data_IF_491068589773
#
_entry.id   IF_491068589773
#
_cell.length_a   1.000
_cell.length_b   1.000
_cell.length_c   1.000
_cell.angle_alpha   90.00
_cell.angle_beta   90.00
_cell.angle_gamma   90.00
#
_symmetry.space_group_name_H-M   'P 1'
#
loop_
_entity.id
_entity.type
_entity.pdbx_description
1 polymer ?
#
# COMPACT_ATOMS: atom_id res chain seq x y z
N UNK A 1 -12.68 9.57 -28.76
CA UNK A 1 -12.25 8.62 -27.65
C UNK A 1 -10.96 8.11 -27.26
N UNK A 2 -9.98 8.06 -28.23
CA UNK A 2 -8.68 7.71 -27.74
C UNK A 2 -7.94 8.48 -27.09
N UNK A 3 -7.81 10.08 -27.15
CA UNK A 3 -7.77 11.61 -26.95
C UNK A 3 -8.42 11.80 -25.18
N UNK A 4 -9.63 11.77 -25.02
CA UNK A 4 -10.22 11.54 -24.08
C UNK A 4 -10.15 10.07 -22.87
N UNK A 5 -9.41 9.31 -23.53
CA UNK A 5 -8.94 8.07 -22.23
C UNK A 5 -7.65 8.43 -22.20
N UNK A 6 -6.79 9.40 -22.69
CA UNK A 6 -5.68 9.51 -22.35
C UNK A 6 -5.13 10.74 -21.65
N UNK A 7 -6.34 11.33 -21.41
CA UNK A 7 -6.73 12.74 -20.62
C UNK A 7 -6.29 12.95 -18.96
N UNK A 8 -5.65 13.58 -18.41
CA UNK A 8 -5.73 13.84 -17.04
C UNK A 8 -6.79 14.23 -16.57
N UNK A 9 -7.52 14.64 -17.41
CA UNK A 9 -9.51 14.76 -17.02
C UNK A 9 -10.49 14.55 -17.65
N UNK A 10 -10.33 13.08 -17.90
CA UNK A 10 -10.89 12.05 -19.01
C UNK A 10 -12.93 12.53 -19.19
N UNK A 11 -13.08 12.45 -17.76
CA UNK A 11 -14.42 13.47 -17.83
C UNK A 11 -14.85 14.60 -18.06
N UNK A 12 -13.73 15.39 -18.04
CA UNK A 12 -14.38 17.07 -18.21
C UNK A 12 -14.08 17.22 -19.65
N UNK A 13 -12.83 16.41 -20.30
CA UNK A 13 -12.72 16.41 -22.29
C UNK A 13 -13.94 15.72 -22.53
N UNK A 14 -14.81 14.78 -22.30
CA UNK A 14 -16.34 13.80 -22.35
C UNK A 14 -17.33 14.97 -22.31
N UNK A 15 -17.53 16.04 -21.58
CA UNK A 15 -18.00 17.02 -21.50
C UNK A 15 -17.84 18.20 -22.17
N UNK A 16 -16.82 18.31 -22.87
CA UNK A 16 -16.69 19.28 -23.30
C UNK A 16 -15.67 20.78 -22.89
N UNK A 17 -15.58 20.32 -21.41
CA UNK A 17 -15.11 21.02 -20.33
C UNK A 17 -13.52 21.34 -20.64
N UNK A 18 -13.13 20.62 -20.71
CA UNK A 18 -11.40 20.44 -20.94
C UNK A 18 -10.86 22.04 -21.15
N UNK A 19 -11.25 23.25 -21.34
CA UNK A 19 -10.57 24.04 -21.79
C UNK A 19 -10.56 25.31 -19.75
N UNK A 20 -11.26 24.97 -19.43
CA UNK A 20 -11.14 25.76 -17.88
C UNK A 20 -9.93 25.63 -17.17
N UNK A 21 -9.24 26.08 -17.30
CA UNK A 21 -7.85 25.62 -15.84
C UNK A 21 -7.59 24.63 -15.14
N UNK A 22 -7.08 23.72 -15.45
CA UNK A 22 -5.90 22.70 -14.45
C UNK A 22 -6.25 22.77 -13.22
N UNK A 23 -6.71 22.41 -12.11
CA UNK A 23 -6.87 22.09 -11.12
C UNK A 23 -5.84 20.82 -10.57
N UNK A 24 -4.83 21.34 -10.44
CA UNK A 24 -3.39 20.28 -9.60
C UNK A 24 -3.41 19.02 -9.43
N UNK A 25 -4.88 18.92 -8.43
CA UNK A 25 -5.21 17.41 -7.74
C UNK A 25 -6.83 17.09 -7.82
N UNK A 26 -7.05 15.95 -8.15
CA UNK A 26 -8.52 15.73 -8.29
C UNK A 26 -9.07 15.85 -6.79
N UNK A 27 -10.22 16.61 -6.04
CA UNK A 27 -10.71 17.03 -4.91
C UNK A 27 -11.63 16.20 -5.31
N UNK A 28 -11.69 14.95 -4.37
CA UNK A 28 -13.12 14.56 -3.76
C UNK A 28 -13.77 14.87 -3.31
N UNK A 29 -15.07 15.43 -3.82
CA UNK A 29 -16.10 15.72 -2.15
C UNK A 29 -17.04 14.65 -1.86
N UNK A 30 -17.49 15.04 -0.93
CA UNK A 30 -19.31 14.72 -0.77
C UNK A 30 -19.94 15.25 -0.44
N UNK A 31 -21.65 15.14 -1.16
CA UNK A 31 -22.56 15.83 -0.83
C UNK A 31 -23.24 15.39 0.18
N UNK A 32 -23.26 16.53 0.97
CA UNK A 32 -24.39 16.23 2.59
C UNK A 32 -25.48 15.29 2.04
N UNK A 33 -26.44 14.99 3.22
CA UNK A 33 -27.26 14.37 3.17
C UNK A 33 -28.36 15.42 3.45
N UNK A 34 -29.33 15.65 2.27
CA UNK A 34 -30.21 16.44 2.09
C UNK A 34 -29.70 17.54 1.74
N UNK A 35 -28.76 17.62 0.74
CA UNK A 35 -28.26 18.86 -0.25
C UNK A 35 -29.37 18.61 -1.15
N UNK A 36 -29.95 20.27 -1.88
CA UNK A 36 -30.23 20.06 -2.91
C UNK A 36 -29.11 20.15 -4.14
N UNK A 37 -29.84 19.75 -5.14
CA UNK A 37 -29.30 19.40 -6.60
C UNK A 37 -30.40 19.80 -7.67
N UNK A 38 -29.52 20.46 -8.43
CA UNK A 38 -29.88 20.80 -9.69
C UNK A 38 -29.26 19.61 -10.86
N UNK A 39 -30.48 18.89 -11.51
CA UNK A 39 -29.73 17.77 -12.50
C UNK A 39 -29.62 19.45 -13.94
N UNK A 40 -28.45 18.81 -14.68
CA UNK A 40 -28.16 19.86 -15.65
C UNK A 40 -27.93 19.10 -16.91
N UNK A 41 -28.20 19.60 -18.31
CA UNK A 41 -27.79 18.40 -19.42
C UNK A 41 -26.03 18.55 -19.44
N UNK A 42 -26.39 16.90 -20.07
CA UNK A 42 -24.88 16.80 -20.39
C UNK A 42 -24.13 17.48 -21.93
N UNK A 43 -25.08 17.91 -22.52
CA UNK A 43 -24.74 18.82 -23.70
C UNK A 43 -24.81 20.24 -23.67
N UNK A 44 -23.64 20.81 -23.99
CA UNK A 44 -23.16 22.07 -23.82
C UNK A 44 -24.29 22.79 -24.69
N UNK A 45 -24.81 22.97 -25.74
CA UNK A 45 -26.15 22.90 -26.76
C UNK A 45 -27.64 23.15 -27.00
N UNK A 46 -27.95 22.12 -25.29
CA UNK A 46 -29.19 21.50 -24.98
C UNK A 46 -29.92 22.40 -23.65
N UNK A 47 -30.06 23.62 -23.93
CA UNK A 47 -30.61 24.48 -23.19
C UNK A 47 -31.68 24.46 -22.02
N UNK A 48 -32.83 23.30 -22.53
CA UNK A 48 -33.55 23.07 -21.60
C UNK A 48 -34.09 21.59 -21.26
N UNK A 49 -33.51 21.27 -20.62
CA UNK A 49 -34.57 20.78 -19.31
C UNK A 49 -34.89 20.76 -18.57
N UNK A 50 -36.17 21.36 -19.33
CA UNK A 50 -37.51 21.70 -18.85
C UNK A 50 -37.65 21.96 -17.05
N UNK A 51 -37.11 23.29 -16.40
CA UNK A 51 -37.77 23.34 -15.32
C UNK A 51 -36.67 22.73 -14.06
N UNK A 52 -35.63 23.59 -14.09
CA UNK A 52 -34.90 23.23 -12.34
C UNK A 52 -35.57 22.26 -11.60
N UNK A 53 -35.32 20.54 -12.25
CA UNK A 53 -35.98 19.46 -11.46
C UNK A 53 -34.92 19.54 -10.20
N UNK A 54 -35.40 20.47 -8.79
CA UNK A 54 -34.23 19.77 -7.59
C UNK A 54 -34.79 18.84 -6.98
N UNK A 55 -33.46 18.14 -7.10
CA UNK A 55 -33.50 16.77 -6.12
C UNK A 55 -33.37 17.02 -4.94
N UNK A 56 -33.09 16.35 -4.09
CA UNK A 56 -33.07 16.63 -2.59
C UNK A 56 -32.41 14.75 -2.45
N UNK A 57 -30.88 15.13 -1.86
CA UNK A 57 -30.56 13.19 -1.80
C UNK A 57 -31.21 12.72 0.25
N UNK A 58 -31.21 11.74 -0.18
CA UNK A 58 -31.39 11.40 1.07
C UNK A 58 -30.84 11.13 2.19
N UNK A 59 -29.36 11.01 1.72
CA UNK A 59 -28.32 10.48 2.57
C UNK A 59 -26.72 10.98 1.94
N UNK A 60 -25.81 10.61 2.36
CA UNK A 60 -24.67 11.68 2.07
C UNK A 60 -23.82 11.01 0.49
N UNK A 61 -23.75 11.75 -0.64
CA UNK A 61 -23.35 10.86 -1.83
C UNK A 61 -21.52 11.65 -1.27
N UNK A 62 -20.49 10.10 -1.84
CA UNK A 62 -19.46 10.22 -1.92
C UNK A 62 -18.95 10.31 -3.63
N UNK A 63 -17.68 10.73 -4.09
CA UNK A 63 -16.98 10.64 -5.41
C UNK A 63 -17.68 11.37 -5.86
N UNK A 64 -18.19 12.53 -5.28
CA UNK A 64 -18.48 13.90 -6.25
C UNK A 64 -17.22 14.43 -6.55
N UNK A 65 -17.24 14.70 -7.75
CA UNK A 65 -16.24 15.08 -8.75
C UNK A 65 -16.76 17.19 -8.87
N UNK A 66 -15.63 18.09 -8.50
CA UNK A 66 -16.56 19.39 -9.29
C UNK A 66 -15.63 19.64 -10.75
N UNK A 67 -17.03 20.34 -11.97
CA UNK A 67 -16.47 20.30 -12.69
C UNK A 67 -16.37 21.99 -13.05
N UNK A 68 -14.64 22.47 -12.99
CA UNK A 68 -14.00 23.71 -13.19
C UNK A 68 -14.23 24.59 -12.51
N UNK A 69 -14.34 25.90 -12.51
CA UNK A 69 -13.62 27.14 -11.13
C UNK A 69 -15.00 27.77 -11.28
N UNK A 70 -16.05 28.23 -11.80
CA UNK A 70 -16.99 29.01 -12.19
C UNK A 70 -18.25 28.83 -10.79
N UNK A 71 -18.35 29.83 -10.42
CA UNK A 71 -19.34 29.47 -10.00
C UNK A 71 -20.34 31.10 -10.10
N UNK A 72 -21.57 30.25 -10.54
CA UNK A 72 -22.44 31.52 -10.58
C UNK A 72 -23.38 31.47 -9.78
N UNK A 73 -23.46 32.59 -8.91
CA UNK A 73 -24.40 32.67 -7.69
C UNK A 73 -24.23 31.43 -6.50
N UNK A 74 -23.11 31.03 -6.34
CA UNK A 74 -22.99 30.25 -5.67
C UNK A 74 -23.28 28.50 -5.50
N UNK A 75 -23.80 28.26 -6.73
CA UNK A 75 -23.72 27.37 -7.53
C UNK A 75 -22.36 26.74 -8.07
N UNK A 76 -22.31 25.51 -8.13
CA UNK A 76 -20.86 24.52 -8.55
C UNK A 76 -21.40 23.43 -9.38
N UNK A 77 -20.25 23.21 -10.64
CA UNK A 77 -20.97 22.32 -11.64
C UNK A 77 -20.56 21.08 -11.13
N UNK A 78 -21.13 19.92 -11.00
CA UNK A 78 -20.02 18.82 -10.38
C UNK A 78 -20.55 17.76 -11.47
N UNK A 79 -20.33 16.60 -11.24
CA UNK A 79 -20.55 14.63 -11.59
C UNK A 79 -20.90 14.09 -10.34
N UNK A 80 -22.32 14.04 -9.83
CA UNK A 80 -22.99 13.42 -8.82
C UNK A 80 -22.67 11.74 -9.55
N UNK A 81 -22.21 10.59 -8.59
CA UNK A 81 -22.40 9.28 -8.86
C UNK A 81 -24.22 8.97 -8.87
N UNK A 82 -24.55 8.08 -9.63
CA UNK A 82 -26.08 7.96 -9.95
C UNK A 82 -26.85 8.92 -10.47
N UNK A 83 -26.44 10.34 -10.31
CA UNK A 83 -26.94 11.35 -10.87
C UNK A 83 -26.76 12.30 -12.51
N UNK A 84 -25.24 11.97 -12.18
CA UNK A 84 -24.72 12.36 -14.14
C UNK A 84 -24.07 13.97 -13.21
N UNK A 85 -24.26 14.90 -14.28
CA UNK A 85 -23.80 16.57 -14.39
C UNK A 85 -25.11 17.19 -13.54
N UNK A 86 -24.61 17.76 -12.16
CA UNK A 86 -25.60 18.44 -11.71
C UNK A 86 -24.78 20.38 -11.12
N UNK A 87 -25.89 20.68 -10.39
CA UNK A 87 -25.42 21.92 -9.81
C UNK A 87 -25.81 22.17 -8.14
N UNK A 88 -25.22 22.20 -7.64
CA UNK A 88 -25.56 21.95 -5.77
C UNK A 88 -24.52 23.09 -5.75
N UNK A 89 -24.91 23.93 -4.12
CA UNK A 89 -24.07 24.53 -3.19
C UNK A 89 -23.16 24.30 -3.04
N UNK A 90 -22.37 25.14 -3.04
CA UNK A 90 -20.71 25.23 -1.95
C UNK A 90 -21.11 24.55 -0.81
N UNK A 91 -21.46 25.23 -0.09
CA UNK A 91 -21.82 24.66 1.59
C UNK A 91 -22.70 23.50 1.34
N UNK A 92 -22.93 22.95 0.63
CA UNK A 92 -23.34 21.49 0.91
C UNK A 92 -22.19 20.18 0.49
N UNK A 93 -21.05 20.98 -0.17
CA UNK A 93 -20.38 19.86 -0.17
C UNK A 93 -18.83 19.98 1.14
N UNK A 94 -18.57 18.75 1.34
CA UNK A 94 -17.71 18.71 2.12
C UNK A 94 -16.23 18.34 1.09
N UNK A 95 -15.12 18.98 1.51
CA UNK A 95 -14.02 18.17 0.76
C UNK A 95 -13.80 17.47 1.50
N UNK A 96 -13.41 15.88 0.92
CA UNK A 96 -12.72 14.78 1.32
C UNK A 96 -11.03 15.09 1.31
N UNK A 97 -10.58 15.93 2.23
CA UNK A 97 -9.23 15.04 2.56
C UNK A 97 -8.60 13.60 2.01
N UNK A 98 -7.92 13.85 0.88
CA UNK A 98 -7.67 12.43 0.12
C UNK A 98 -7.41 11.33 1.35
N UNK A 99 -8.65 10.98 1.95
CA UNK A 99 -8.37 9.27 1.82
C UNK A 99 -7.86 8.33 0.69
N UNK A 100 -6.52 8.03 1.18
CA UNK A 100 -5.92 7.21 0.50
C UNK A 100 -7.42 6.47 -0.67
N UNK A 101 -7.49 6.16 -1.58
CA UNK A 101 -8.21 5.38 -2.37
C UNK A 101 -8.43 4.11 -1.80
N UNK A 102 -8.75 3.37 -1.08
CA UNK A 102 -8.88 2.51 0.14
C UNK A 102 -9.52 1.07 -0.91
N UNK A 103 -8.82 1.37 -2.49
CA UNK A 103 -9.43 -0.06 -3.51
C UNK A 103 -8.11 -0.10 -4.51
N UNK A 104 -7.22 0.07 -4.38
CA UNK A 104 -6.21 -0.68 -4.99
C UNK A 104 -5.35 -1.96 -3.98
N UNK A 105 -6.14 -3.16 -4.85
CA UNK A 105 -5.42 -4.28 -4.61
C UNK A 105 -3.56 -4.61 -4.32
N UNK A 106 -3.35 -4.45 -3.03
CA UNK A 106 -1.82 -3.96 -3.09
C UNK A 106 -0.91 -4.89 -3.82
N UNK A 107 0.11 -4.30 -4.14
CA UNK A 107 1.10 -4.87 -4.95
C UNK A 107 1.93 -5.90 -4.61
N UNK A 108 1.99 -7.16 -4.76
CA UNK A 108 2.56 -8.25 -4.37
C UNK A 108 3.84 -8.66 -5.64
N UNK A 109 5.05 -8.47 -5.11
CA UNK A 109 6.76 -8.70 -5.43
C UNK A 109 7.28 -9.39 -5.13
N UNK A 110 7.89 -10.24 -5.82
CA UNK A 110 9.08 -11.17 -5.53
C UNK A 110 10.08 -10.63 -6.62
N UNK A 111 11.32 -10.48 -5.76
CA UNK A 111 12.59 -9.93 -6.26
C UNK A 111 13.73 -11.28 -5.62
N UNK A 112 14.20 -11.42 -6.71
CA UNK A 112 14.93 -12.89 -7.16
C UNK A 112 16.74 -12.32 -7.58
N UNK A 113 17.27 -11.79 -6.40
CA UNK A 113 18.96 -11.64 -6.46
C UNK A 113 19.90 -12.58 -7.15
N UNK A 114 20.16 -12.87 -8.46
CA UNK A 114 21.55 -13.54 -7.99
C UNK A 114 22.67 -13.22 -7.60
N UNK A 115 22.76 -11.79 -7.26
CA UNK A 115 24.32 -11.45 -6.38
C UNK A 115 23.35 -10.48 -5.37
N UNK A 116 24.13 -10.29 -3.92
CA UNK A 116 23.25 -9.86 -3.14
C UNK A 116 23.34 -8.70 -3.59
N UNK A 117 22.12 -7.51 -3.52
CA UNK A 117 21.99 -6.00 -3.93
C UNK A 117 22.83 -5.23 -2.76
N UNK A 118 23.54 -4.40 -3.42
CA UNK A 118 23.57 -2.97 -2.30
C UNK A 118 22.46 -2.62 -1.68
N UNK A 119 22.60 -2.55 -0.59
CA UNK A 119 21.35 -1.80 0.67
C UNK A 119 20.62 -0.29 0.27
N UNK A 120 21.34 0.28 -0.09
CA UNK A 120 21.04 1.59 -0.58
C UNK A 120 20.01 1.91 -1.94
N UNK A 121 20.65 0.74 -2.99
CA UNK A 121 20.15 0.81 -4.45
C UNK A 121 18.81 -0.16 -3.94
N UNK A 122 18.49 -0.70 -2.97
CA UNK A 122 17.69 -2.28 -2.67
C UNK A 122 16.42 -0.39 -1.74
N UNK A 123 16.96 -0.01 -1.03
CA UNK A 123 16.29 1.23 -0.61
C UNK A 123 15.53 1.85 -1.25
N UNK A 124 16.00 2.34 -1.98
CA UNK A 124 16.14 3.49 -3.28
C UNK A 124 14.74 2.83 -4.38
N UNK A 125 15.30 1.96 -4.72
CA UNK A 125 13.99 0.77 -5.71
C UNK A 125 13.32 0.86 -5.05
N UNK A 126 13.06 0.08 -3.86
CA UNK A 126 11.57 0.39 -2.65
C UNK A 126 10.81 1.52 -2.43
N UNK A 127 11.46 2.60 -2.30
CA UNK A 127 11.05 3.98 -2.16
C UNK A 127 10.10 4.65 -3.44
N UNK A 128 10.69 3.95 -4.50
CA UNK A 128 9.85 4.01 -5.83
C UNK A 128 8.35 3.89 -5.96
N UNK A 129 8.31 2.47 -5.75
CA UNK A 129 7.28 1.19 -5.11
C UNK A 129 6.36 0.99 -3.91
N UNK A 130 7.38 0.91 -2.99
CA UNK A 130 6.99 1.03 -1.53
C UNK A 130 5.45 1.89 -1.02
N UNK A 131 4.77 2.83 -1.91
CA UNK A 131 3.59 3.02 -1.47
C UNK A 131 2.53 2.22 -2.16
N UNK A 132 2.69 1.46 -2.81
CA UNK A 132 1.95 0.18 -3.42
C UNK A 132 1.93 -1.36 -3.17
N UNK A 133 3.06 -1.08 -2.83
CA UNK A 133 3.38 -2.58 -1.91
C UNK A 133 2.70 -3.36 -0.82
N UNK A 134 2.07 -4.39 -0.81
CA UNK A 134 1.22 -5.02 0.36
C UNK A 134 2.40 -6.17 0.47
N UNK A 135 3.03 -6.78 -0.08
CA UNK A 135 3.42 -8.54 0.25
C UNK A 135 5.14 -8.58 -0.84
N UNK A 136 6.06 -8.37 -0.06
CA UNK A 136 7.42 -8.46 -0.70
C UNK A 136 7.87 -9.72 -0.20
N UNK A 137 8.58 -10.56 -1.16
CA UNK A 137 9.52 -11.61 -1.39
C UNK A 137 10.83 -11.34 -1.68
N UNK A 138 12.24 -11.24 -0.73
CA UNK A 138 13.22 -11.25 -1.40
C UNK A 138 14.26 -12.73 -1.23
N UNK A 139 14.42 -12.71 -2.19
CA UNK A 139 15.46 -14.54 -2.67
C UNK A 139 16.86 -13.22 -2.92
N UNK A 140 17.76 -14.28 -1.81
CA UNK A 140 19.06 -13.62 -1.94
C UNK A 140 19.93 -14.48 -1.50
N UNK A 141 21.09 -14.44 -1.38
CA UNK A 141 22.21 -15.29 -0.83
C UNK A 141 22.51 -15.40 0.92
N UNK A 142 22.56 -13.78 0.87
CA UNK A 142 22.63 -13.35 2.46
C UNK A 142 21.67 -12.46 2.35
N UNK A 143 21.41 -12.10 3.75
CA UNK A 143 20.18 -11.01 3.66
C UNK A 143 20.67 -10.31 5.70
N UNK A 144 21.00 -9.33 5.27
CA UNK A 144 21.58 -8.30 7.05
C UNK A 144 19.82 -7.95 7.16
N UNK A 145 19.96 -8.37 8.33
CA UNK A 145 18.89 -8.54 9.65
C UNK A 145 18.23 -6.83 9.29
N UNK A 146 19.13 -5.87 9.73
CA UNK A 146 19.30 -4.12 9.60
C UNK A 146 18.11 -3.86 8.70
N UNK A 147 18.11 -4.64 7.21
CA UNK A 147 16.97 -4.67 6.39
C UNK A 147 15.69 -4.82 6.38
N UNK A 148 15.49 -5.30 7.69
CA UNK A 148 13.86 -5.87 7.85
C UNK A 148 13.52 -4.37 8.24
N UNK A 149 14.18 -3.78 8.97
CA UNK A 149 13.57 -2.30 9.60
C UNK A 149 13.74 -1.35 8.98
N UNK A 150 14.88 -1.26 7.83
CA UNK A 150 15.02 -0.34 6.76
C UNK A 150 13.56 -0.39 5.19
N UNK A 151 13.28 -1.80 5.12
CA UNK A 151 12.15 -1.98 3.98
C UNK A 151 11.20 -1.66 4.69
N UNK A 152 10.51 -1.97 6.00
CA UNK A 152 9.46 -1.89 6.60
C UNK A 152 9.18 -0.04 6.52
N UNK A 153 10.43 0.51 6.94
CA UNK A 153 10.18 2.09 7.12
C UNK A 153 9.95 2.60 5.55
N UNK A 154 10.38 2.41 4.74
CA UNK A 154 9.90 2.40 3.22
C UNK A 154 8.91 2.45 2.64
N UNK A 155 8.48 1.20 3.16
CA UNK A 155 7.36 0.41 2.39
C UNK A 155 5.73 0.12 3.36
N UNK A 156 5.24 1.42 3.68
CA UNK A 156 4.31 1.77 4.23
C UNK A 156 3.08 1.52 4.42
N UNK A 157 2.72 -0.05 3.15
CA UNK A 157 1.62 -0.25 3.01
C UNK A 157 2.04 -1.40 2.72
N UNK A 158 2.88 -2.15 3.25
CA UNK A 158 3.45 -3.70 3.61
C UNK A 158 3.24 -4.30 4.85
N UNK A 159 2.48 -5.34 4.26
CA UNK A 159 1.77 -6.09 5.48
C UNK A 159 2.58 -7.66 5.52
N UNK A 160 3.60 -8.32 5.05
CA UNK A 160 3.93 -9.24 4.50
C UNK A 160 5.47 -9.22 4.15
N UNK A 161 6.71 -9.55 4.59
CA UNK A 161 7.78 -9.79 3.83
C UNK A 161 8.25 -11.18 4.12
N UNK A 162 8.79 -11.57 3.54
CA UNK A 162 9.08 -13.08 3.01
C UNK A 162 10.75 -12.70 2.63
N UNK A 163 11.53 -13.20 3.75
CA UNK A 163 12.94 -13.49 2.96
C UNK A 163 13.53 -15.00 3.18
N UNK A 164 13.85 -15.55 1.19
CA UNK A 164 14.43 -16.51 1.17
C UNK A 164 16.25 -16.44 0.97
N UNK A 165 16.35 -17.41 1.66
CA UNK A 165 18.16 -17.50 1.76
C UNK A 165 18.07 -18.96 1.03
N UNK A 166 19.23 -19.43 0.77
CA UNK A 166 19.79 -21.18 0.69
C UNK A 166 19.74 -21.87 1.98
N UNK A 167 19.70 -20.97 3.41
CA UNK A 167 19.47 -21.75 4.95
C UNK A 167 18.05 -21.61 5.42
N UNK A 168 17.19 -20.69 5.05
CA UNK A 168 16.01 -20.22 5.62
C UNK A 168 15.11 -19.80 4.79
N UNK A 169 14.09 -19.95 4.96
CA UNK A 169 12.75 -19.06 4.19
C UNK A 169 11.77 -18.20 5.67
N UNK A 170 11.98 -17.22 5.77
CA UNK A 170 11.26 -16.81 7.20
C UNK A 170 10.26 -15.68 6.31
N UNK A 171 9.25 -15.89 6.84
CA UNK A 171 8.16 -14.93 6.39
C UNK A 171 7.75 -14.02 7.72
N UNK A 172 7.99 -13.04 7.83
CA UNK A 172 7.32 -11.82 9.10
C UNK A 172 5.80 -11.40 8.48
N UNK A 173 5.53 -11.01 9.69
CA UNK A 173 3.88 -10.30 9.66
C UNK A 173 4.13 -8.66 10.08
N UNK A 174 4.33 -7.63 8.87
CA UNK A 174 5.11 -6.16 9.01
C UNK A 174 3.55 -5.35 10.07
N UNK A 175 2.21 -5.38 9.53
CA UNK A 175 1.49 -5.02 9.93
C UNK A 175 -0.29 -5.87 10.34
N UNK A 176 -0.64 -5.89 11.57
CA UNK A 176 -1.40 -6.44 12.33
C UNK A 176 -2.26 -5.86 12.66
N UNK A 177 -3.22 -5.96 13.24
CA UNK A 177 -4.37 -5.72 14.45
C UNK A 177 -3.82 -5.50 15.41
N UNK A 178 -2.38 -6.19 15.88
CA UNK A 178 -1.35 -6.52 17.35
C UNK A 178 0.26 -5.70 16.65
N UNK A 179 0.02 -5.15 15.56
CA UNK A 179 1.26 -4.63 15.21
C UNK A 179 1.12 -3.29 14.86
N UNK A 180 1.19 -2.46 15.18
CA UNK A 180 1.29 -0.84 14.91
C UNK A 180 2.11 -0.24 14.20
N UNK A 181 3.28 -1.20 14.37
CA UNK A 181 5.18 -0.21 14.34
C UNK A 181 5.10 -1.41 13.38
N UNK A 182 6.43 -0.90 12.22
CA UNK A 182 7.49 -1.61 11.94
C UNK A 182 8.32 -2.33 12.41
N UNK A 183 8.77 -3.29 11.64
CA UNK A 183 9.46 -4.63 12.62
C UNK A 183 11.18 -3.60 12.97
N UNK A 184 11.35 -3.07 14.09
CA UNK A 184 12.52 -2.64 15.04
C UNK A 184 13.28 -4.08 14.92
N UNK A 185 14.67 -3.64 14.51
CA UNK A 185 15.85 -5.21 14.86
C UNK A 185 16.26 -4.79 15.66
N UNK A 186 16.34 -5.67 17.18
CA UNK A 186 17.77 -5.62 18.23
C UNK A 186 19.13 -5.35 17.83
N UNK A 187 19.82 -4.77 18.99
CA UNK A 187 21.09 -4.98 18.24
C UNK A 187 21.54 -6.87 18.44
N UNK A 188 20.71 -7.21 19.64
CA UNK A 188 20.97 -8.90 19.75
C UNK A 188 20.83 -9.93 19.37
N UNK A 189 19.99 -9.29 17.76
CA UNK A 189 19.35 -10.09 16.98
C UNK A 189 21.04 -10.27 15.98
N UNK A 190 21.42 -11.30 15.42
CA UNK A 190 22.46 -11.60 14.18
C UNK A 190 22.57 -10.52 13.37
N UNK A 191 23.95 -10.01 13.07
CA UNK A 191 23.56 -8.86 11.93
C UNK A 191 23.29 -9.50 10.39
N UNK A 192 23.25 -11.12 9.98
CA UNK A 192 22.84 -11.54 9.18
C UNK A 192 22.26 -12.75 9.22
N UNK A 193 21.62 -13.06 8.38
CA UNK A 193 20.89 -14.50 8.34
C UNK A 193 21.41 -15.34 8.26
N UNK A 194 22.60 -15.41 7.50
CA UNK A 194 23.50 -16.55 7.54
C UNK A 194 24.07 -17.21 8.43
N UNK A 195 24.34 -17.61 9.80
CA UNK A 195 24.10 -17.83 10.83
C UNK A 195 23.01 -18.62 11.75
N UNK A 196 22.41 -19.62 10.94
CA UNK A 196 20.72 -19.64 10.79
C UNK A 196 20.69 -19.97 12.66
N UNK A 197 22.00 -20.81 13.42
CA UNK A 197 21.71 -21.05 14.81
C UNK A 197 21.08 -19.89 15.82
N UNK A 198 22.13 -19.04 15.76
CA UNK A 198 21.88 -17.72 16.34
C UNK A 198 20.72 -16.68 15.81
N UNK A 199 20.29 -16.79 14.78
CA UNK A 199 19.16 -16.51 14.09
C UNK A 199 17.53 -17.29 14.97
N UNK A 200 17.63 -18.56 14.76
CA UNK A 200 16.85 -19.58 15.19
C UNK A 200 16.77 -19.06 16.80
N UNK A 201 18.12 -18.83 17.73
CA UNK A 201 18.07 -18.60 19.27
C UNK A 201 17.01 -16.96 19.21
N UNK A 202 17.54 -16.47 18.60
CA UNK A 202 16.49 -15.14 18.99
C UNK A 202 15.18 -15.10 18.11
N UNK A 203 15.08 -15.62 17.47
CA UNK A 203 13.57 -15.90 17.22
C UNK A 203 12.65 -16.82 18.12
N UNK A 204 13.30 -17.41 19.69
CA UNK A 204 12.78 -17.82 20.62
C UNK A 204 12.81 -16.79 21.53
N UNK A 205 13.17 -15.53 21.53
CA UNK A 205 13.02 -14.51 22.48
C UNK A 205 11.89 -13.38 22.12
N UNK A 206 10.48 -14.28 22.44
CA UNK A 206 9.34 -13.74 22.39
C UNK A 206 9.30 -11.59 22.89
N UNK A 207 10.54 -11.60 23.61
CA UNK A 207 10.39 -9.82 23.61
C UNK A 207 11.23 -9.23 22.49
N UNK A 208 11.56 -9.64 21.40
CA UNK A 208 11.77 -9.17 20.11
C UNK A 208 11.07 -8.97 19.39
N UNK A 209 10.96 -7.94 18.56
CA UNK A 209 9.75 -7.31 17.40
C UNK A 209 9.93 -8.29 16.46
N UNK A 210 10.98 -8.29 16.10
CA UNK A 210 11.53 -9.57 14.83
C UNK A 210 10.92 -10.89 15.15
N UNK A 211 11.18 -11.76 16.28
CA UNK A 211 10.56 -12.88 17.04
C UNK A 211 8.66 -12.79 16.72
N UNK A 212 8.45 -11.89 17.34
CA UNK A 212 6.92 -11.27 17.51
C UNK A 212 6.20 -11.54 15.59
N UNK A 213 6.73 -10.69 15.02
CA UNK A 213 6.67 -10.39 13.68
C UNK A 213 6.65 -11.93 12.70
N UNK A 214 7.39 -13.01 13.25
CA UNK A 214 8.12 -14.33 12.52
C UNK A 214 6.45 -14.84 12.45
N UNK A 215 5.70 -15.54 11.29
CA UNK A 215 4.76 -15.95 11.25
C UNK A 215 5.04 -17.52 10.85
N UNK A 216 5.93 -17.51 9.99
CA UNK A 216 6.69 -18.70 9.39
C UNK A 216 7.78 -18.98 9.36
N UNK A 217 8.61 -20.13 9.97
CA UNK A 217 10.13 -20.30 9.38
C UNK A 217 10.41 -21.83 8.92
N UNK A 218 11.04 -21.48 7.56
CA UNK A 218 11.65 -23.38 7.33
C UNK A 218 13.01 -22.85 7.21
N UNK A 219 13.70 -24.10 7.83
CA UNK A 219 15.64 -23.83 7.99
C UNK A 219 15.55 -25.43 7.02
N UNK A 220 16.45 -25.21 5.90
CA UNK A 220 16.81 -26.35 5.19
C UNK A 220 18.40 -26.23 5.55
N UNK A 221 19.02 -27.63 5.77
CA UNK A 221 19.60 -28.76 6.24
C UNK A 221 20.38 -28.92 5.11
N UNK A 222 21.32 -28.52 4.23
CA UNK A 222 22.63 -28.97 3.65
C UNK A 222 23.74 -29.93 4.36
N UNK A 223 23.04 -31.31 4.38
CA UNK A 223 24.35 -32.26 4.79
C UNK A 223 25.53 -32.37 2.89
N UNK A 224 26.56 -31.66 3.18
CA UNK A 224 27.76 -32.00 2.16
C UNK A 224 28.57 -33.19 3.11
N UNK A 225 28.98 -34.36 2.55
CA UNK A 225 29.50 -35.27 2.95
C UNK A 225 30.63 -35.23 2.53
N UNK A 226 31.35 -33.72 2.13
CA UNK A 226 32.52 -33.84 1.48
C UNK A 226 33.69 -32.97 1.74
N UNK A 227 33.07 -31.62 2.76
CA UNK A 227 34.40 -30.61 2.89
C UNK A 227 33.72 -30.27 4.88
N UNK A 228 34.94 -30.58 5.54
CA UNK A 228 34.62 -30.24 6.47
C UNK A 228 35.19 -28.61 6.70
N UNK A 229 33.89 -27.77 6.47
CA UNK A 229 33.86 -26.34 6.82
C UNK A 229 32.89 -25.60 7.61
N UNK A 230 33.11 -25.62 8.66
CA UNK A 230 32.13 -24.67 9.34
C UNK A 230 30.98 -24.55 9.47
N UNK A 231 29.95 -25.76 9.33
CA UNK A 231 28.72 -25.71 9.49
C UNK A 231 28.35 -26.08 11.00
N UNK A 232 27.13 -25.42 11.74
CA UNK A 232 26.83 -25.92 12.63
C UNK A 232 26.14 -27.33 13.03
N UNK A 233 26.63 -28.19 14.00
CA UNK A 233 26.33 -29.46 13.99
C UNK A 233 24.20 -29.11 14.41
N UNK A 234 23.98 -30.73 12.93
CA UNK A 234 22.44 -30.53 12.99
C UNK A 234 21.56 -30.51 14.22
N UNK A 235 22.57 -31.23 15.86
CA UNK A 235 22.32 -31.02 17.05
C UNK A 235 21.96 -29.93 17.41
N UNK A 236 22.63 -29.01 17.48
CA UNK A 236 22.52 -27.42 18.07
C UNK A 236 21.63 -27.32 16.93
N UNK A 237 21.31 -26.82 16.18
CA UNK A 237 20.25 -26.47 15.21
C UNK A 237 19.08 -27.20 15.81
N UNK A 238 18.97 -28.24 16.15
CA UNK A 238 17.67 -29.08 16.56
C UNK A 238 17.72 -28.80 17.92
N UNK A 239 18.17 -28.29 18.60
CA UNK A 239 18.44 -28.05 20.00
C UNK A 239 17.84 -26.79 20.12
N UNK A 240 18.25 -25.78 19.20
CA UNK A 240 17.97 -24.61 19.23
C UNK A 240 16.36 -24.05 18.02
N UNK A 241 16.17 -25.08 17.39
CA UNK A 241 14.76 -25.38 17.19
C UNK A 241 13.68 -25.24 18.17
N UNK A 242 14.05 -26.30 18.90
CA UNK A 242 13.10 -27.18 20.01
C UNK A 242 13.10 -26.33 20.99
N UNK A 243 14.20 -24.88 21.21
CA UNK A 243 14.08 -24.50 21.91
C UNK A 243 12.62 -23.23 21.29
N UNK A 244 12.96 -22.67 20.51
CA UNK A 244 11.84 -21.81 19.81
C UNK A 244 10.54 -22.31 19.95
N UNK A 245 10.53 -23.62 19.21
CA UNK A 245 9.05 -24.03 19.16
C UNK A 245 8.21 -24.18 20.76
N UNK A 246 8.98 -24.44 21.84
CA UNK A 246 8.65 -23.93 23.20
C UNK A 246 7.60 -23.01 23.48
N UNK A 247 7.93 -21.36 22.91
CA UNK A 247 7.96 -20.21 22.87
C UNK A 247 6.96 -19.86 22.14
N UNK A 248 7.02 -20.33 20.88
CA UNK A 248 5.89 -19.89 19.93
C UNK A 248 4.98 -20.74 19.63
#
# INVERSE_FOLDING_TARGET
MRAVMLSQCPEEDLLGLGQQEQQPEPREFSLKANASLRQQSMDADDKDLGGNASLSVSREIRGVKRLGTQVDKGWVDELVPGFGKCQTRRSNLVHNEATPVEDSKGLSLMLTFVEDPDDELMCEFLGVIGGSLRDLTIRVSNFRSAMLERITATCPRLTEIVVCTPMFEARFQVRDNRLHHPIVVPSTVPSSFENTIDLVRSFSMTDHPVARALRRLRVCFRINYGEATTRPPLEECCTALRGMLKVN
#
